data_IF_855329130936
#
_entry.id   IF_855329130936
#
_cell.length_a   1.000
_cell.length_b   1.000
_cell.length_c   1.000
_cell.angle_alpha   90.00
_cell.angle_beta   90.00
_cell.angle_gamma   90.00
#
_symmetry.space_group_name_H-M   'P 1'
#
loop_
_entity.id
_entity.type
_entity.pdbx_description
1 polymer ?
#
# COMPACT_ATOMS: atom_id res chain seq x y z
N UNK A 1 -56.06 -15.46 9.67
CA UNK A 1 -55.04 -14.52 9.58
C UNK A 1 -53.64 -14.59 9.84
N UNK A 2 -52.74 -14.88 8.55
CA UNK A 2 -50.80 -15.22 8.89
C UNK A 2 -50.49 -13.55 9.13
N UNK A 3 -49.46 -13.53 9.69
CA UNK A 3 -48.84 -12.10 9.68
C UNK A 3 -47.28 -12.92 9.81
N UNK A 4 -46.31 -12.86 8.76
CA UNK A 4 -44.96 -12.45 8.83
C UNK A 4 -44.16 -13.30 9.00
N UNK A 5 -43.86 -13.84 8.49
CA UNK A 5 -42.45 -14.27 7.95
C UNK A 5 -41.19 -12.83 7.30
N UNK A 6 -40.34 -12.32 8.35
CA UNK A 6 -39.39 -11.25 8.39
C UNK A 6 -38.50 -12.39 7.77
N UNK A 7 -37.90 -12.41 6.06
CA UNK A 7 -36.29 -12.81 6.43
C UNK A 7 -35.31 -12.11 7.18
N UNK A 8 -35.24 -12.59 7.94
CA UNK A 8 -33.38 -12.81 8.54
C UNK A 8 -32.79 -12.18 7.73
N UNK A 9 -32.12 -10.92 7.40
CA UNK A 9 -30.83 -10.15 6.72
C UNK A 9 -29.82 -10.86 7.19
N UNK A 10 -29.29 -11.40 6.11
CA UNK A 10 -28.35 -12.27 6.00
C UNK A 10 -27.47 -11.13 5.68
N UNK A 11 -26.79 -10.52 7.19
CA UNK A 11 -25.32 -10.13 6.99
C UNK A 11 -24.36 -10.43 6.42
N UNK A 12 -23.97 -10.07 4.90
CA UNK A 12 -23.35 -10.45 4.10
C UNK A 12 -21.89 -10.32 5.01
N UNK A 13 -21.21 -11.85 5.25
CA UNK A 13 -19.77 -11.73 5.92
C UNK A 13 -19.24 -11.22 4.59
N UNK A 14 -18.05 -10.26 4.86
CA UNK A 14 -17.20 -9.48 3.83
C UNK A 14 -16.27 -10.56 3.63
N UNK A 15 -15.85 -10.41 2.76
CA UNK A 15 -14.28 -11.78 2.77
C UNK A 15 -12.92 -10.81 2.78
N UNK A 16 -12.56 -11.32 3.78
CA UNK A 16 -10.77 -10.09 4.29
C UNK A 16 -10.08 -10.18 3.25
N UNK A 17 -9.64 -9.12 2.83
CA UNK A 17 -8.67 -8.36 1.67
C UNK A 17 -6.86 -9.32 2.07
N UNK A 18 -6.79 -10.40 0.74
CA UNK A 18 -5.45 -10.68 0.85
C UNK A 18 -4.19 -9.91 0.81
N UNK A 19 -3.45 -10.63 1.54
CA UNK A 19 -2.21 -9.86 1.72
C UNK A 19 -1.66 -10.39 0.41
N UNK A 20 -1.41 -11.84 0.52
CA UNK A 20 -0.80 -11.81 -1.21
C UNK A 20 -1.36 -11.57 -2.47
N UNK A 21 -2.70 -11.41 -2.40
CA UNK A 21 -3.45 -10.93 -3.45
C UNK A 21 -2.98 -9.48 -3.77
N UNK A 22 -2.44 -8.70 -2.44
CA UNK A 22 -2.07 -7.32 -2.49
C UNK A 22 -0.70 -7.37 -3.18
N UNK A 23 0.68 -8.52 -2.88
CA UNK A 23 1.54 -8.51 -2.98
C UNK A 23 2.31 -8.96 -4.40
N UNK A 24 0.94 -9.84 -5.06
CA UNK A 24 1.18 -9.78 -6.36
C UNK A 24 0.61 -8.40 -7.68
N UNK A 25 -0.29 -7.73 -6.98
CA UNK A 25 -0.71 -6.58 -7.44
C UNK A 25 0.22 -5.59 -7.42
N UNK A 26 1.19 -5.41 -5.94
CA UNK A 26 2.10 -4.65 -5.74
C UNK A 26 3.07 -4.43 -6.74
N UNK A 27 3.65 -5.90 -6.94
CA UNK A 27 4.82 -6.45 -7.67
C UNK A 27 4.67 -6.51 -9.68
N UNK A 28 3.47 -6.85 -9.92
CA UNK A 28 3.12 -5.91 -11.08
C UNK A 28 2.42 -5.31 -11.68
N UNK A 29 2.38 -3.98 -10.34
CA UNK A 29 2.28 -2.70 -10.95
C UNK A 29 3.77 -1.74 -10.59
N UNK A 30 4.39 -2.13 -9.64
CA UNK A 30 5.54 -1.78 -9.51
C UNK A 30 6.51 -1.69 -10.60
N UNK A 31 6.62 -2.51 -11.20
CA UNK A 31 7.32 -3.06 -12.59
C UNK A 31 6.94 -2.31 -14.00
N UNK A 32 6.04 -1.55 -14.69
CA UNK A 32 5.53 -1.22 -14.87
C UNK A 32 6.12 0.23 -15.64
N UNK A 33 6.16 0.96 -16.58
CA UNK A 33 7.11 1.93 -17.50
C UNK A 33 6.22 2.99 -16.50
N UNK A 34 7.07 3.89 -15.94
CA UNK A 34 7.40 5.26 -15.18
C UNK A 34 6.78 4.58 -13.49
N UNK A 35 6.24 4.19 -13.08
CA UNK A 35 5.91 3.78 -11.81
C UNK A 35 6.68 4.01 -11.01
N UNK A 36 8.14 2.43 -11.21
CA UNK A 36 9.13 2.80 -9.98
C UNK A 36 9.79 4.04 -10.24
N UNK A 37 9.96 4.42 -11.10
CA UNK A 37 10.51 6.04 -11.06
C UNK A 37 9.87 6.72 -10.12
N UNK A 38 8.59 6.75 -10.41
CA UNK A 38 7.62 7.60 -9.58
C UNK A 38 7.68 7.08 -8.18
N UNK A 39 8.10 6.48 -8.15
CA UNK A 39 7.76 5.67 -6.48
C UNK A 39 8.73 6.49 -6.03
N UNK A 40 9.72 5.60 -6.45
CA UNK A 40 11.57 6.21 -6.14
C UNK A 40 11.24 7.73 -5.53
N UNK A 41 10.93 8.65 -6.97
CA UNK A 41 10.76 9.86 -6.57
C UNK A 41 9.77 10.26 -5.47
N UNK A 42 8.60 9.65 -5.02
CA UNK A 42 7.57 9.91 -4.18
C UNK A 42 8.84 9.68 -2.37
N UNK A 43 9.18 7.99 -2.23
CA UNK A 43 9.94 8.02 -1.14
C UNK A 43 11.16 9.11 -1.25
N UNK A 44 11.36 9.50 -1.89
CA UNK A 44 13.06 10.59 -1.72
C UNK A 44 12.72 12.09 -1.83
N UNK A 45 11.79 12.42 -2.32
CA UNK A 45 11.24 13.79 -2.29
C UNK A 45 10.18 14.42 -1.59
N UNK A 46 9.60 13.28 -1.01
CA UNK A 46 7.94 13.59 -0.91
C UNK A 46 8.01 12.53 0.92
N UNK A 47 8.79 11.86 0.90
CA UNK A 47 8.66 11.24 2.17
C UNK A 47 7.41 10.14 2.69
N UNK A 48 7.08 9.55 1.15
CA UNK A 48 6.24 8.83 1.24
C UNK A 48 6.18 7.31 1.07
N UNK A 49 5.52 6.47 1.64
CA UNK A 49 5.47 5.39 1.31
C UNK A 49 5.07 4.73 -0.16
N UNK A 50 6.05 3.82 -0.42
CA UNK A 50 5.72 3.20 -2.09
C UNK A 50 4.97 2.10 -1.51
N UNK A 51 4.82 0.89 -0.02
CA UNK A 51 4.11 0.24 -0.10
C UNK A 51 2.32 0.88 0.22
N UNK A 52 2.03 2.29 1.25
CA UNK A 52 1.17 2.73 1.06
C UNK A 52 0.08 3.45 -0.66
N UNK A 53 1.09 4.05 -1.06
CA UNK A 53 0.67 4.55 -2.79
C UNK A 53 0.17 3.25 -3.61
N UNK A 54 0.94 2.17 -3.18
CA UNK A 54 0.17 0.71 -4.07
C UNK A 54 -1.12 0.70 -3.33
N UNK A 55 -1.27 0.62 -2.33
CA UNK A 55 -1.83 -0.20 -1.73
C UNK A 55 -3.29 1.13 -1.84
N UNK A 56 -2.98 2.34 -2.34
CA UNK A 56 -3.93 3.41 -2.30
C UNK A 56 -4.48 3.06 -3.85
N UNK A 57 -4.01 2.17 -4.91
CA UNK A 57 -3.83 2.26 -6.29
C UNK A 57 -4.72 0.82 -6.36
N UNK A 58 -4.22 0.08 -5.63
CA UNK A 58 -5.46 -1.36 -5.15
C UNK A 58 -6.81 -1.08 -5.10
N UNK A 59 -7.32 -0.41 -4.03
CA UNK A 59 -8.22 -0.07 -3.41
C UNK A 59 -9.13 1.13 -3.97
N UNK A 60 -8.50 1.67 -5.18
CA UNK A 60 -8.59 2.79 -6.41
C UNK A 60 -9.52 1.10 -7.01
N UNK A 61 -8.80 0.63 -7.85
CA UNK A 61 -9.24 -0.77 -8.28
C UNK A 61 -10.21 -1.58 -8.03
N UNK A 62 -10.33 -2.09 -6.53
CA UNK A 62 -11.84 -2.29 -6.44
C UNK A 62 -12.90 -1.81 -5.33
N UNK A 63 -13.13 -0.03 -6.39
CA UNK A 63 -13.94 0.79 -5.82
C UNK A 63 -13.93 0.94 -3.88
N UNK A 64 -13.09 0.55 -3.49
CA UNK A 64 -12.88 1.13 -2.20
C UNK A 64 -12.11 2.51 -1.61
N UNK A 65 -13.38 3.37 -0.81
CA UNK A 65 -12.93 4.91 -0.60
C UNK A 65 -12.34 4.56 0.41
N UNK A 66 -11.42 5.46 0.87
CA UNK A 66 -10.83 5.48 2.44
C UNK A 66 -11.05 7.32 3.07
N UNK A 67 -11.71 6.79 4.24
CA UNK A 67 -11.85 8.20 4.99
C UNK A 67 -10.20 9.15 5.27
N UNK A 68 -10.32 9.93 6.07
CA UNK A 68 -8.86 10.26 6.13
C UNK A 68 -8.54 9.36 7.63
N UNK A 69 -9.12 9.13 8.54
CA UNK A 69 -8.97 8.32 9.87
C UNK A 69 -8.65 7.23 9.08
N UNK A 70 -9.11 6.54 8.27
CA UNK A 70 -8.49 4.91 7.68
C UNK A 70 -6.80 5.69 7.47
N UNK A 71 -6.94 6.38 6.59
CA UNK A 71 -5.62 6.86 5.68
C UNK A 71 -4.43 7.15 7.04
N UNK A 72 -5.01 7.89 7.76
CA UNK A 72 -4.32 7.81 8.62
C UNK A 72 -4.08 6.40 9.46
N UNK A 73 -4.61 5.81 10.12
CA UNK A 73 -4.53 4.24 10.87
C UNK A 73 -3.70 3.64 9.34
N UNK A 74 -3.54 3.27 8.22
CA UNK A 74 -2.57 2.93 8.05
C UNK A 74 -1.46 3.63 7.65
N UNK A 75 -1.01 4.90 8.03
CA UNK A 75 0.10 5.26 8.17
C UNK A 75 1.04 5.23 9.30
N UNK A 76 0.16 5.05 10.37
CA UNK A 76 0.32 4.36 11.66
C UNK A 76 1.28 3.36 11.72
N UNK A 77 0.07 2.37 11.41
CA UNK A 77 0.72 0.76 11.31
C UNK A 77 1.87 0.51 10.40
N UNK A 78 2.58 1.44 9.66
CA UNK A 78 3.54 1.81 8.71
C UNK A 78 4.81 2.06 9.64
N UNK A 79 5.00 2.67 10.71
CA UNK A 79 5.93 4.11 12.18
C UNK A 79 6.54 2.72 12.74
N UNK A 80 6.25 1.41 13.20
CA UNK A 80 7.41 0.99 13.23
C UNK A 80 8.19 0.38 12.79
N UNK A 81 8.12 -0.10 11.15
CA UNK A 81 8.95 -0.66 10.29
C UNK A 81 9.49 0.61 9.49
N UNK A 82 8.82 1.57 9.25
CA UNK A 82 10.00 2.86 9.06
C UNK A 82 11.23 3.25 9.41
N UNK A 83 11.21 3.31 10.69
CA UNK A 83 12.64 3.86 11.24
C UNK A 83 13.49 2.03 10.94
N UNK A 84 12.89 1.25 11.24
CA UNK A 84 13.95 0.17 10.85
C UNK A 84 14.64 0.16 9.88
N UNK A 85 13.35 0.18 8.51
CA UNK A 85 14.06 0.13 7.17
C UNK A 85 15.12 1.51 6.76
N UNK A 86 14.74 2.21 7.06
CA UNK A 86 15.96 3.82 7.31
C UNK A 86 16.94 3.11 7.29
N UNK A 87 17.26 3.11 8.73
CA UNK A 87 18.61 2.39 9.13
C UNK A 87 18.93 1.56 8.63
N UNK A 88 18.44 0.36 7.82
CA UNK A 88 18.64 -0.37 7.17
C UNK A 88 19.30 -0.23 5.71
N UNK A 89 18.85 1.22 5.16
CA UNK A 89 19.04 1.47 3.85
C UNK A 89 20.31 2.25 4.04
N UNK A 90 20.53 2.55 5.32
CA UNK A 90 21.99 3.00 5.38
C UNK A 90 22.81 1.69 5.40
N UNK A 91 22.46 1.04 6.37
CA UNK A 91 23.70 -0.11 6.45
C UNK A 91 24.00 -0.98 5.27
N UNK A 92 23.18 -1.05 4.45
CA UNK A 92 23.39 -1.47 3.35
C UNK A 92 23.97 -0.57 1.90
N UNK A 93 23.62 0.59 2.31
CA UNK A 93 24.90 1.16 1.28
C UNK A 93 26.08 1.61 1.67
N UNK A 94 26.63 1.89 3.16
CA UNK A 94 27.94 1.43 3.65
C UNK A 94 28.76 0.10 3.33
N UNK A 95 28.07 -1.14 3.32
CA UNK A 95 28.27 -2.20 3.46
C UNK A 95 28.50 -2.23 1.94
N UNK A 96 27.71 -2.06 0.78
CA UNK A 96 28.11 -2.19 -0.84
C UNK A 96 29.03 -2.25 -1.35
N UNK A 97 29.99 -1.34 -0.60
CA UNK A 97 31.28 -1.37 -1.45
C UNK A 97 32.66 -2.45 -0.98
N UNK A 98 31.99 -3.25 0.31
CA UNK A 98 32.43 -4.08 1.38
C UNK A 98 32.19 -5.63 1.26
N UNK A 99 31.05 -5.67 0.12
CA UNK A 99 30.53 -7.18 0.31
C UNK A 99 30.45 -7.56 -1.45
N UNK A 100 30.56 -9.13 -1.33
CA UNK A 100 30.52 -9.78 -2.72
C UNK A 100 29.19 -10.04 -3.20
N UNK A 101 28.62 -10.22 -4.28
CA UNK A 101 27.22 -10.61 -4.85
C UNK A 101 26.33 -11.37 -3.95
N UNK A 102 26.96 -11.90 -3.59
CA UNK A 102 26.00 -12.74 -2.60
C UNK A 102 25.65 -12.06 -1.23
N UNK A 103 27.17 -11.71 -0.95
CA UNK A 103 26.66 -10.73 0.41
C UNK A 103 25.17 -9.57 0.43
N UNK A 104 25.90 -8.99 -0.53
CA UNK A 104 24.45 -7.96 -1.20
C UNK A 104 23.71 -8.37 -1.18
N UNK A 105 23.29 -9.66 -2.03
CA UNK A 105 21.55 -10.15 -2.75
C UNK A 105 21.13 -10.78 -1.27
N UNK A 106 21.97 -11.12 -0.46
CA UNK A 106 21.47 -11.16 1.24
C UNK A 106 20.52 -9.80 1.62
N UNK A 107 21.33 -9.08 1.52
CA UNK A 107 20.98 -7.52 2.44
C UNK A 107 19.23 -6.75 1.57
N UNK A 108 19.37 -7.21 0.11
CA UNK A 108 18.46 -7.06 -0.29
C UNK A 108 16.71 -8.06 -0.19
N UNK A 109 16.96 -9.43 0.08
CA UNK A 109 16.53 -10.06 0.54
C UNK A 109 16.04 -9.85 1.56
N UNK A 110 16.21 -9.54 2.73
CA UNK A 110 16.04 -8.66 4.13
C UNK A 110 15.38 -7.65 3.67
N UNK A 111 15.36 -6.88 2.97
CA UNK A 111 14.78 -5.49 2.81
C UNK A 111 13.34 -5.92 2.04
N UNK A 112 13.30 -6.72 0.89
CA UNK A 112 11.96 -7.23 0.61
C UNK A 112 11.06 -8.10 1.42
N UNK A 113 12.01 -8.85 2.57
CA UNK A 113 10.88 -9.34 3.42
C UNK A 113 10.10 -8.12 4.72
N UNK A 114 11.14 -7.05 4.74
CA UNK A 114 10.67 -6.21 5.57
C UNK A 114 9.60 -5.71 4.73
N UNK A 115 9.83 -5.05 3.42
CA UNK A 115 8.36 -4.56 2.77
C UNK A 115 7.31 -5.28 2.55
N UNK A 116 7.34 -6.77 2.45
CA UNK A 116 6.53 -7.67 2.58
C UNK A 116 5.66 -7.73 3.94
N UNK A 117 6.64 -7.79 4.86
CA UNK A 117 5.94 -7.61 6.16
C UNK A 117 4.95 -6.42 6.17
N UNK A 118 5.62 -4.72 5.76
CA UNK A 118 4.82 -4.14 5.99
C UNK A 118 3.73 -3.90 5.12
N UNK A 119 3.60 -4.53 3.86
CA UNK A 119 2.02 -4.50 3.12
C UNK A 119 1.72 -5.47 3.77
N UNK A 120 1.75 -6.89 4.74
CA UNK A 120 0.74 -7.49 5.78
C UNK A 120 0.16 -6.47 7.05
N UNK A 121 0.63 -5.39 7.00
CA UNK A 121 0.70 -4.45 8.45
C UNK A 121 -0.42 -3.93 7.08
N UNK A 122 -0.38 -3.35 6.99
CA UNK A 122 -1.44 -2.73 6.36
C UNK A 122 -2.57 -3.45 6.23
N UNK A 123 -2.94 -5.03 5.29
CA UNK A 123 -3.44 -5.29 4.79
C UNK A 123 -4.69 -5.94 6.34
N UNK A 124 -3.28 -6.65 7.34
CA UNK A 124 -4.32 -6.68 8.90
C UNK A 124 -4.94 -5.77 9.42
N UNK A 125 -4.35 -3.83 8.94
CA UNK A 125 -5.11 -2.52 9.68
C UNK A 125 -5.87 -2.36 8.60
N UNK A 126 -6.19 -2.64 7.54
CA UNK A 126 -7.00 -2.08 6.86
C UNK A 126 -8.76 -3.34 6.91
N UNK A 127 -8.22 -4.67 7.27
CA UNK A 127 -9.25 -5.85 7.74
C UNK A 127 -9.70 -5.50 9.01
N UNK A 128 -9.32 -4.51 9.90
CA UNK A 128 -9.99 -3.77 11.24
C UNK A 128 -10.82 -3.16 11.09
N UNK A 129 -10.91 -2.37 10.14
CA UNK A 129 -11.61 -1.16 9.02
C UNK A 129 -12.63 -1.51 8.51
N UNK A 130 -14.04 -0.71 8.81
CA UNK A 130 -15.28 -0.62 8.27
C UNK A 130 -15.32 0.51 6.47
N UNK A 131 -14.64 -0.79 5.85
CA UNK A 131 -13.90 -0.22 4.66
C UNK A 131 -15.77 0.13 3.80
N UNK A 132 -15.64 1.00 2.79
CA UNK A 132 -17.06 1.04 1.78
C UNK A 132 -16.48 0.60 0.66
N UNK A 133 -17.52 -0.13 -0.01
CA UNK A 133 -17.56 0.05 -1.54
C UNK A 133 -18.26 0.94 -2.07
N UNK A 134 -18.04 1.95 -2.77
CA UNK A 134 -18.99 3.11 -3.58
C UNK A 134 -18.79 2.58 -5.21
N UNK A 135 -20.43 2.50 -5.41
CA UNK A 135 -20.67 2.05 -6.89
C UNK A 135 -19.84 2.90 -8.24
N UNK A 136 -20.05 4.15 -7.83
CA UNK A 136 -19.19 5.28 -8.70
C UNK A 136 -17.71 6.04 -7.71
N UNK A 137 -16.77 4.82 -8.06
CA UNK A 137 -15.21 5.52 -7.41
C UNK A 137 -15.03 5.94 -9.00
N UNK A 138 -14.35 6.92 -8.24
CA UNK A 138 -13.06 8.14 -8.92
C UNK A 138 -11.98 7.38 -9.31
N UNK A 139 -11.75 6.53 -10.20
CA UNK A 139 -10.15 6.02 -10.04
C UNK A 139 -9.18 6.36 -9.82
N UNK A 140 -8.21 6.55 -9.24
CA UNK A 140 -7.12 7.23 -8.56
C UNK A 140 -7.32 7.74 -6.91
N UNK A 141 -8.56 8.47 -7.17
CA UNK A 141 -9.38 8.94 -5.60
C UNK A 141 -8.51 8.92 -4.67
N UNK A 142 -8.01 7.48 -4.08
CA UNK A 142 -7.12 7.54 -2.43
C UNK A 142 -5.81 8.13 -3.37
N UNK A 143 -5.37 7.57 -4.37
CA UNK A 143 -3.91 8.10 -4.87
C UNK A 143 -3.99 9.32 -4.64
N UNK A 144 -4.48 10.44 -5.37
CA UNK A 144 -4.51 11.72 -5.34
C UNK A 144 -4.69 12.47 -3.79
N UNK A 145 -5.86 11.68 -2.88
CA UNK A 145 -6.08 12.32 -1.80
C UNK A 145 -4.05 12.38 -1.17
N UNK A 146 -3.69 11.42 -0.70
CA UNK A 146 -1.93 10.66 -0.46
C UNK A 146 -1.18 11.75 -1.04
N UNK A 147 -1.11 11.86 -2.42
CA UNK A 147 -0.35 12.39 -3.26
C UNK A 147 -0.56 14.11 -2.50
N UNK A 148 -1.63 14.45 -2.67
CA UNK A 148 -1.88 15.69 -2.30
C UNK A 148 -1.53 15.91 -0.92
N UNK A 149 -1.68 15.21 -0.22
CA UNK A 149 -1.59 15.34 1.31
C UNK A 149 0.34 15.56 1.34
N UNK A 150 1.22 14.94 0.86
CA UNK A 150 2.50 14.56 0.44
C UNK A 150 2.73 16.13 -0.25
N UNK A 151 2.21 16.89 -0.79
CA UNK A 151 2.50 17.78 -2.18
C UNK A 151 3.45 16.84 -2.98
N UNK A 152 2.46 15.87 -3.62
CA UNK A 152 3.24 14.71 -4.86
C UNK A 152 2.57 14.96 -6.09
N UNK A 153 1.79 15.93 -6.21
CA UNK A 153 0.29 15.53 -6.71
C UNK A 153 0.88 15.96 -8.54
N UNK A 154 1.98 15.83 -8.51
CA UNK A 154 2.89 15.88 -9.84
C UNK A 154 2.91 14.61 -10.35
N UNK A 155 2.71 13.59 -9.44
CA UNK A 155 3.54 12.22 -9.43
C UNK A 155 2.33 11.05 -9.99
N UNK A 156 0.90 11.72 -9.65
CA UNK A 156 -0.06 11.08 -10.17
C UNK A 156 -0.17 10.36 -11.47
N UNK A 157 0.06 10.82 -12.38
CA UNK A 157 0.08 10.48 -13.75
C UNK A 157 0.73 9.32 -14.37
N UNK A 158 2.30 9.50 -13.38
CA UNK A 158 3.34 7.98 -13.69
C UNK A 158 3.03 7.35 -12.26
N UNK A 159 2.17 7.50 -11.16
CA UNK A 159 1.89 6.56 -10.19
C UNK A 159 1.09 5.80 -11.03
N UNK A 160 -0.28 6.01 -11.86
CA UNK A 160 -1.44 5.47 -12.25
C UNK A 160 -0.98 4.75 -13.44
N UNK A 161 -0.05 4.38 -13.98
CA UNK A 161 0.71 4.36 -15.77
C UNK A 161 -0.03 2.92 -15.68
N UNK A 162 -0.22 2.60 -17.24
CA UNK A 162 -1.27 1.49 -17.39
C UNK A 162 -0.08 0.59 -17.74
#
# INVERSE_FOLDING_TARGET
>A
MPLNDEPCRHGSKREPLSHDAFWQFSYTHYFKADVEAACLALQTFHSGSVNLALLMIWLDAQSIDLTQEQRQQLEQSLKPTEGLLERYHHMRRSLKPQLDSDGYEQLKNFELQMERQQQHDLIAALNQMPLRHVAEHVPGANLARYCHRLGAVALIDKLMAK
#
